data_IF_099092600614
#
_entry.id   IF_099092600614
#
_cell.length_a   1.000
_cell.length_b   1.000
_cell.length_c   1.000
_cell.angle_alpha   90.00
_cell.angle_beta   90.00
_cell.angle_gamma   90.00
#
_symmetry.space_group_name_H-M   'P 1'
#
loop_
_entity.id
_entity.type
_entity.pdbx_description
1 polymer ?
2 water ?
#
# COMPACT_ATOMS: atom_id res chain seq x y z
N UNK A 1 -11.35 -6.57 10.58
CA UNK A 1 -9.93 -6.27 10.45
C UNK A 1 -9.66 -4.81 10.78
N UNK A 2 -8.41 -4.47 11.11
CA UNK A 2 -8.10 -3.10 11.49
C UNK A 2 -6.64 -2.81 11.15
N UNK A 3 -6.36 -1.51 11.00
CA UNK A 3 -5.04 -1.02 10.62
C UNK A 3 -4.81 0.31 11.33
N UNK A 4 -3.78 0.37 12.17
CA UNK A 4 -3.53 1.56 12.98
C UNK A 4 -3.17 2.77 12.12
N UNK A 5 -2.40 2.56 11.06
CA UNK A 5 -2.04 3.63 10.14
C UNK A 5 -2.11 3.11 8.71
N UNK A 6 -2.22 4.04 7.76
CA UNK A 6 -2.21 3.69 6.34
C UNK A 6 -0.88 3.06 5.96
N UNK A 7 0.22 3.61 6.48
CA UNK A 7 1.54 3.13 6.12
C UNK A 7 1.77 1.71 6.64
N UNK A 8 1.27 1.40 7.84
CA UNK A 8 1.34 0.03 8.34
C UNK A 8 0.59 -0.92 7.43
N UNK A 9 -0.64 -0.55 7.04
CA UNK A 9 -1.43 -1.38 6.13
C UNK A 9 -0.66 -1.69 4.85
N UNK A 10 0.03 -0.68 4.31
CA UNK A 10 0.75 -0.83 3.05
C UNK A 10 1.90 -1.82 3.15
N UNK A 11 2.40 -2.07 4.36
CA UNK A 11 3.50 -3.00 4.58
C UNK A 11 3.03 -4.43 4.85
N UNK A 12 1.73 -4.66 4.96
CA UNK A 12 1.18 -5.95 5.36
C UNK A 12 0.49 -6.63 4.19
N UNK A 13 0.33 -7.95 4.32
CA UNK A 13 -0.54 -8.72 3.43
C UNK A 13 -1.91 -8.82 4.08
N UNK A 14 -2.96 -8.53 3.31
CA UNK A 14 -4.31 -8.63 3.86
C UNK A 14 -5.32 -8.72 2.72
N UNK A 15 -6.52 -9.18 3.05
CA UNK A 15 -7.61 -9.23 2.08
C UNK A 15 -8.27 -7.86 2.01
N UNK A 16 -8.15 -7.20 0.86
CA UNK A 16 -8.78 -5.89 0.66
C UNK A 16 -10.20 -6.14 0.19
N UNK A 17 -11.15 -5.91 1.08
CA UNK A 17 -12.58 -6.03 0.81
C UNK A 17 -13.24 -4.69 1.13
N UNK A 18 -14.57 -4.67 1.10
CA UNK A 18 -15.27 -3.40 1.28
C UNK A 18 -14.98 -2.81 2.65
N UNK A 19 -14.98 -3.64 3.70
CA UNK A 19 -14.72 -3.14 5.04
C UNK A 19 -13.37 -2.45 5.12
N UNK A 20 -12.33 -3.11 4.62
CA UNK A 20 -10.99 -2.53 4.72
C UNK A 20 -10.82 -1.34 3.80
N UNK A 21 -11.44 -1.38 2.62
CA UNK A 21 -11.42 -0.23 1.73
C UNK A 21 -11.94 1.02 2.42
N UNK A 22 -13.10 0.92 3.08
CA UNK A 22 -13.70 2.10 3.70
C UNK A 22 -12.89 2.57 4.90
N UNK A 23 -12.24 1.66 5.62
CA UNK A 23 -11.39 2.06 6.73
C UNK A 23 -10.13 2.75 6.24
N UNK A 24 -9.56 2.28 5.13
CA UNK A 24 -8.27 2.79 4.68
C UNK A 24 -8.42 4.05 3.86
N UNK A 25 -9.55 4.23 3.21
CA UNK A 25 -9.83 5.46 2.48
C UNK A 25 -10.68 6.40 3.34
N UNK A 26 -10.08 6.78 4.47
CA UNK A 26 -10.64 7.71 5.43
C UNK A 26 -9.66 8.86 5.58
N UNK A 27 -10.19 10.09 5.57
CA UNK A 27 -9.34 11.28 5.67
C UNK A 27 -8.63 11.39 7.00
N UNK A 28 -9.12 10.74 8.05
CA UNK A 28 -8.41 10.85 9.32
C UNK A 28 -7.26 9.85 9.38
N UNK A 29 -7.35 8.76 8.63
CA UNK A 29 -6.20 7.88 8.46
C UNK A 29 -5.16 8.49 7.54
N UNK A 30 -5.59 8.99 6.39
CA UNK A 30 -4.67 9.60 5.46
C UNK A 30 -5.41 10.65 4.65
N UNK A 31 -5.00 11.92 4.73
CA UNK A 31 -5.73 12.97 4.00
C UNK A 31 -5.74 12.72 2.50
N UNK A 32 -6.80 13.21 1.87
CA UNK A 32 -7.03 12.96 0.45
C UNK A 32 -5.85 13.42 -0.41
N UNK A 33 -5.26 14.58 -0.10
CA UNK A 33 -4.13 15.06 -0.90
C UNK A 33 -2.97 14.08 -0.86
N UNK A 34 -2.69 13.49 0.31
CA UNK A 34 -1.58 12.56 0.40
C UNK A 34 -1.92 11.22 -0.26
N UNK A 35 -3.17 10.77 -0.12
CA UNK A 35 -3.60 9.57 -0.84
C UNK A 35 -3.40 9.76 -2.34
N UNK A 36 -3.84 10.90 -2.87
CA UNK A 36 -3.70 11.17 -4.30
C UNK A 36 -2.25 11.29 -4.73
N UNK A 37 -1.37 11.78 -3.86
CA UNK A 37 0.06 11.85 -4.18
C UNK A 37 0.64 10.44 -4.34
N UNK A 38 0.33 9.55 -3.40
CA UNK A 38 0.75 8.15 -3.53
C UNK A 38 0.21 7.54 -4.82
N UNK A 39 -1.08 7.76 -5.11
CA UNK A 39 -1.66 7.21 -6.33
C UNK A 39 -0.97 7.77 -7.57
N UNK A 40 -0.69 9.07 -7.59
CA UNK A 40 -0.01 9.66 -8.75
C UNK A 40 1.40 9.10 -8.94
N UNK A 41 2.06 8.71 -7.85
CA UNK A 41 3.43 8.22 -7.86
C UNK A 41 3.54 6.72 -8.13
N UNK A 42 2.41 6.02 -8.23
CA UNK A 42 2.45 4.57 -8.41
C UNK A 42 3.32 4.15 -9.59
N UNK A 43 3.18 4.81 -10.74
CA UNK A 43 3.94 4.40 -11.92
C UNK A 43 5.45 4.48 -11.67
N UNK A 44 5.89 5.49 -10.91
CA UNK A 44 7.31 5.62 -10.60
C UNK A 44 7.81 4.48 -9.71
N UNK A 45 6.93 3.91 -8.89
CA UNK A 45 7.31 2.88 -7.93
C UNK A 45 6.73 1.52 -8.27
N UNK A 46 6.17 1.36 -9.47
CA UNK A 46 5.35 0.19 -9.79
C UNK A 46 6.11 -1.11 -9.61
N UNK A 47 7.39 -1.14 -10.00
CA UNK A 47 8.18 -2.36 -9.96
C UNK A 47 9.32 -2.26 -8.96
N UNK A 48 9.23 -1.35 -8.00
CA UNK A 48 10.26 -1.26 -6.98
C UNK A 48 10.25 -2.50 -6.10
N UNK A 49 11.43 -2.96 -5.71
CA UNK A 49 11.52 -4.06 -4.76
C UNK A 49 12.84 -3.95 -4.02
N UNK A 50 12.91 -4.62 -2.88
CA UNK A 50 14.13 -4.60 -2.09
C UNK A 50 13.82 -4.89 -0.63
N UNK A 51 14.78 -4.53 0.22
CA UNK A 51 14.60 -4.70 1.66
C UNK A 51 13.47 -3.80 2.16
N UNK A 52 12.80 -4.24 3.23
CA UNK A 52 11.65 -3.50 3.73
C UNK A 52 12.04 -2.27 4.54
N UNK A 53 13.24 -2.24 5.13
CA UNK A 53 13.62 -1.14 6.03
C UNK A 53 14.37 -0.03 5.29
N UNK A 54 13.71 0.54 4.28
CA UNK A 54 14.24 1.74 3.63
C UNK A 54 13.10 2.71 3.36
N UNK A 55 13.46 3.98 3.20
CA UNK A 55 12.46 5.00 2.90
C UNK A 55 11.77 4.73 1.57
N UNK A 56 12.53 4.27 0.56
CA UNK A 56 11.93 4.04 -0.75
C UNK A 56 10.98 2.85 -0.72
N UNK A 57 11.29 1.82 0.07
CA UNK A 57 10.35 0.71 0.14
C UNK A 57 9.04 1.15 0.78
N UNK A 58 9.11 1.95 1.84
CA UNK A 58 7.88 2.42 2.47
C UNK A 58 7.07 3.30 1.53
N UNK A 59 7.73 4.20 0.81
CA UNK A 59 7.03 4.99 -0.20
C UNK A 59 6.41 4.10 -1.26
N UNK A 60 7.18 3.14 -1.78
CA UNK A 60 6.63 2.23 -2.79
C UNK A 60 5.41 1.49 -2.27
N UNK A 61 5.48 1.02 -1.02
CA UNK A 61 4.35 0.30 -0.43
C UNK A 61 3.11 1.18 -0.37
N UNK A 62 3.27 2.43 0.07
CA UNK A 62 2.12 3.33 0.12
C UNK A 62 1.51 3.54 -1.26
N UNK A 63 2.35 3.65 -2.30
CA UNK A 63 1.82 3.83 -3.65
C UNK A 63 1.09 2.58 -4.13
N UNK A 64 1.65 1.40 -3.83
CA UNK A 64 1.00 0.14 -4.18
C UNK A 64 -0.37 0.02 -3.50
N UNK A 65 -0.45 0.36 -2.21
CA UNK A 65 -1.73 0.30 -1.53
C UNK A 65 -2.71 1.32 -2.10
N UNK A 66 -2.24 2.55 -2.39
CA UNK A 66 -3.13 3.55 -2.98
C UNK A 66 -3.71 3.05 -4.30
N UNK A 67 -2.86 2.43 -5.13
CA UNK A 67 -3.34 1.86 -6.38
C UNK A 67 -4.36 0.74 -6.15
N UNK A 68 -4.08 -0.15 -5.19
CA UNK A 68 -5.03 -1.22 -4.88
C UNK A 68 -6.37 -0.67 -4.42
N UNK A 69 -6.35 0.40 -3.62
CA UNK A 69 -7.60 1.01 -3.18
C UNK A 69 -8.34 1.65 -4.35
N UNK A 70 -7.60 2.31 -5.25
CA UNK A 70 -8.22 2.84 -6.46
C UNK A 70 -8.87 1.73 -7.29
N UNK A 71 -8.18 0.60 -7.44
CA UNK A 71 -8.76 -0.52 -8.18
C UNK A 71 -10.06 -0.98 -7.54
N UNK A 72 -10.07 -1.11 -6.21
CA UNK A 72 -11.29 -1.53 -5.52
C UNK A 72 -12.40 -0.50 -5.70
N UNK A 73 -12.06 0.79 -5.67
CA UNK A 73 -13.09 1.82 -5.83
C UNK A 73 -13.80 1.71 -7.17
N UNK A 74 -13.13 1.14 -8.18
CA UNK A 74 -13.72 0.98 -9.50
C UNK A 74 -14.43 -0.36 -9.65
N UNK A 75 -13.89 -1.42 -9.06
CA UNK A 75 -14.37 -2.77 -9.33
C UNK A 75 -15.25 -3.35 -8.23
N UNK A 76 -15.04 -2.96 -6.97
CA UNK A 76 -15.70 -3.62 -5.87
C UNK A 76 -15.29 -5.06 -5.65
N UNK A 77 -14.20 -5.52 -6.27
CA UNK A 77 -13.78 -6.91 -6.20
C UNK A 77 -12.72 -7.11 -5.11
N UNK A 78 -12.95 -8.08 -4.24
CA UNK A 78 -11.97 -8.41 -3.21
C UNK A 78 -10.67 -8.86 -3.86
N UNK A 79 -9.55 -8.35 -3.35
CA UNK A 79 -8.23 -8.72 -3.85
C UNK A 79 -7.28 -8.87 -2.67
N UNK A 80 -6.41 -9.87 -2.75
CA UNK A 80 -5.35 -10.01 -1.77
C UNK A 80 -4.30 -8.93 -2.03
N UNK A 81 -4.12 -8.03 -1.07
CA UNK A 81 -3.06 -7.04 -1.15
C UNK A 81 -1.78 -7.62 -0.56
N UNK A 82 -0.67 -7.46 -1.29
CA UNK A 82 0.65 -7.79 -0.78
C UNK A 82 1.58 -6.61 -1.02
N UNK A 83 2.52 -6.36 -0.11
CA UNK A 83 3.43 -5.22 -0.27
C UNK A 83 4.43 -5.48 -1.39
N UNK A 84 5.25 -4.48 -1.74
CA UNK A 84 6.21 -4.66 -2.84
C UNK A 84 7.11 -5.87 -2.62
N UNK A 85 7.60 -6.44 -3.73
CA UNK A 85 8.39 -7.66 -3.65
C UNK A 85 9.60 -7.46 -2.75
N UNK A 86 9.87 -8.46 -1.91
CA UNK A 86 11.03 -8.43 -1.04
C UNK A 86 11.53 -9.86 -0.91
N UNK A 87 12.59 -10.05 -0.12
CA UNK A 87 13.14 -11.38 0.08
C UNK A 87 14.03 -11.36 1.30
N UNK A 88 14.27 -12.56 1.84
CA UNK A 88 15.16 -12.65 2.99
C UNK A 88 16.57 -12.23 2.60
N UNK A 89 16.99 -12.60 1.39
CA UNK A 89 18.30 -12.17 0.90
C UNK A 89 18.39 -10.65 0.84
N UNK A 90 17.34 -9.98 0.36
CA UNK A 90 17.32 -8.52 0.37
C UNK A 90 17.58 -7.99 1.77
N UNK A 91 16.89 -8.57 2.76
CA UNK A 91 17.03 -8.09 4.13
C UNK A 91 18.46 -8.25 4.62
N UNK A 92 19.07 -9.41 4.37
CA UNK A 92 20.39 -9.68 4.94
C UNK A 92 21.48 -8.84 4.26
N UNK A 93 21.29 -8.45 3.00
CA UNK A 93 22.28 -7.67 2.27
C UNK A 93 22.10 -6.16 2.43
N UNK A 94 21.04 -5.70 3.08
CA UNK A 94 20.77 -4.26 3.16
C UNK A 94 21.85 -3.50 3.92
#
# INVERSE_FOLDING_TARGET
GSFSTFEEAALCTFLLNKEMYLKLRSDVLLPLTQYNRYLALYNKYKYFSGAMDTTSYREAACCHLAKALNDFSNSGSDVLYQPPQTSITSAVLQ
#
